data_IF_653302240999
#
_entry.id   IF_653302240999
#
_cell.length_a   1.000
_cell.length_b   1.000
_cell.length_c   1.000
_cell.angle_alpha   90.00
_cell.angle_beta   90.00
_cell.angle_gamma   90.00
#
_symmetry.space_group_name_H-M   'P 1'
#
loop_
_entity.id
_entity.type
_entity.pdbx_description
1 polymer ?
#
# COMPACT_ATOMS: atom_id res chain seq x y z
N UNK A 1 23.88 -2.91 0.28
CA UNK A 1 22.73 -1.90 1.62
C UNK A 1 21.23 -2.60 0.78
N UNK A 2 20.50 -2.88 1.72
CA UNK A 2 19.13 -3.44 1.92
C UNK A 2 18.20 -2.01 1.84
N UNK A 3 17.66 -2.00 0.65
CA UNK A 3 16.50 -0.75 0.62
C UNK A 3 15.62 -1.01 1.51
N UNK A 4 15.26 -0.29 3.11
CA UNK A 4 14.37 -0.17 3.36
C UNK A 4 12.89 -0.41 3.07
N UNK A 5 11.89 -0.03 1.74
CA UNK A 5 11.36 -0.17 0.91
C UNK A 5 11.41 -1.30 0.25
N UNK A 6 12.47 -2.32 0.25
CA UNK A 6 12.45 -3.49 -0.60
C UNK A 6 12.66 -4.60 0.30
N UNK A 7 13.08 -4.82 1.71
CA UNK A 7 13.06 -5.49 2.97
C UNK A 7 11.75 -6.40 2.70
N UNK A 8 11.86 -7.45 2.36
CA UNK A 8 10.17 -8.33 2.44
C UNK A 8 10.11 -8.90 3.73
N UNK A 9 10.75 -9.09 4.15
CA UNK A 9 11.07 -9.74 5.92
C UNK A 9 10.45 -8.38 6.95
N UNK A 10 9.98 -6.82 6.30
CA UNK A 10 10.18 -5.94 7.19
C UNK A 10 8.82 -5.75 7.44
N UNK A 11 9.08 -4.65 8.58
CA UNK A 11 7.37 -3.86 8.89
C UNK A 11 7.28 -2.81 8.16
N UNK A 12 5.65 -2.73 7.51
CA UNK A 12 4.98 -1.37 6.70
C UNK A 12 4.27 -1.07 7.74
N UNK A 13 4.19 0.03 7.00
CA UNK A 13 2.29 0.52 7.24
C UNK A 13 1.92 1.02 5.73
N UNK A 14 0.50 0.93 5.86
CA UNK A 14 -0.51 1.28 4.31
C UNK A 14 -0.90 2.71 5.33
N UNK A 15 -0.07 3.84 4.44
CA UNK A 15 -0.61 4.84 4.31
C UNK A 15 -1.79 5.49 2.94
N UNK A 16 -2.98 6.50 3.53
CA UNK A 16 -3.51 6.82 2.82
C UNK A 16 -3.56 8.78 2.81
N UNK A 17 -3.34 9.39 1.92
CA UNK A 17 -3.53 11.03 1.95
C UNK A 17 -4.62 11.26 1.69
N UNK A 18 -4.79 12.70 1.60
CA UNK A 18 -6.47 13.23 1.50
C UNK A 18 -6.64 13.24 0.01
N UNK A 19 -6.34 12.65 -0.69
CA UNK A 19 -6.52 12.15 -2.52
C UNK A 19 -7.27 10.84 -2.33
N UNK A 20 -6.97 9.74 -1.06
CA UNK A 20 -7.11 8.57 -1.08
C UNK A 20 -6.23 7.30 -1.76
N UNK A 21 -5.32 8.33 -1.97
CA UNK A 21 -3.87 6.97 -2.36
C UNK A 21 -3.33 6.61 -1.54
N UNK A 22 -3.15 5.26 -2.17
CA UNK A 22 -2.48 4.07 -0.69
C UNK A 22 -1.38 4.18 -1.02
N UNK A 23 -0.42 3.99 -0.18
CA UNK A 23 1.44 4.41 -0.06
C UNK A 23 1.71 3.13 0.71
N UNK A 24 2.63 2.38 0.77
CA UNK A 24 3.01 1.66 1.57
C UNK A 24 4.71 2.12 2.18
N UNK A 25 4.49 2.54 3.42
CA UNK A 25 5.39 2.77 4.17
C UNK A 25 6.37 2.16 5.08
N UNK A 26 7.69 2.02 5.19
CA UNK A 26 8.35 1.26 6.04
C UNK A 26 7.89 1.94 7.53
N UNK A 27 7.93 0.93 8.66
CA UNK A 27 7.29 1.62 10.17
C UNK A 27 8.75 2.23 10.54
N UNK A 28 9.90 2.13 10.21
CA UNK A 28 10.84 2.71 10.73
C UNK A 28 11.41 3.89 10.28
N UNK A 29 10.64 4.79 9.53
CA UNK A 29 10.42 5.76 9.32
C UNK A 29 9.21 6.66 9.33
N UNK A 30 9.49 8.04 9.90
CA UNK A 30 8.82 8.78 10.53
C UNK A 30 7.17 9.27 9.34
N UNK A 31 6.49 8.92 9.26
CA UNK A 31 5.02 9.03 8.51
C UNK A 31 4.89 10.82 8.18
N UNK A 32 5.18 11.37 6.99
CA UNK A 32 5.11 12.47 6.27
C UNK A 32 3.99 13.16 6.87
N UNK A 33 3.77 14.32 7.30
CA UNK A 33 2.59 15.52 7.23
C UNK A 33 1.29 14.77 6.32
N UNK A 34 0.32 14.92 6.84
CA UNK A 34 -1.10 14.79 5.18
C UNK A 34 -1.30 13.57 4.62
N UNK A 35 -0.11 12.38 5.52
CA UNK A 35 -0.57 11.18 5.34
C UNK A 35 -1.14 10.48 6.76
N UNK A 36 -2.11 9.76 6.96
CA UNK A 36 -3.21 8.83 7.77
C UNK A 36 -2.51 7.39 7.82
N UNK A 37 -2.43 7.21 8.50
CA UNK A 37 -1.60 5.52 8.93
C UNK A 37 -3.32 4.43 8.63
N UNK A 38 -3.30 3.89 7.76
CA UNK A 38 -5.11 3.40 7.45
C UNK A 38 -4.85 1.86 7.94
N UNK A 39 -3.68 1.22 7.88
CA UNK A 39 -3.27 -0.04 8.28
C UNK A 39 -2.14 -0.02 8.97
N UNK A 40 -2.18 -0.61 10.43
CA UNK A 40 -0.60 -0.54 11.29
C UNK A 40 0.18 -1.32 10.67
N UNK A 41 1.13 -1.64 12.03
CA UNK A 41 2.69 -2.22 11.64
C UNK A 41 2.42 -4.01 11.60
N UNK A 42 2.25 -4.34 9.91
CA UNK A 42 2.65 -5.56 9.58
C UNK A 42 3.63 -5.85 8.49
N UNK A 43 3.69 -7.41 8.16
CA UNK A 43 4.54 -7.58 7.18
C UNK A 43 4.12 -6.96 5.77
N UNK A 44 5.30 -6.94 5.04
CA UNK A 44 4.87 -6.49 3.20
C UNK A 44 3.91 -7.12 2.81
N UNK A 45 3.58 -8.47 2.94
CA UNK A 45 1.90 -9.15 2.14
C UNK A 45 1.37 -9.07 2.95
N UNK A 46 0.52 -8.79 3.82
CA UNK A 46 -0.70 -8.55 4.96
C UNK A 46 -1.00 -7.11 4.22
N UNK A 47 0.10 -6.05 4.31
CA UNK A 47 -0.10 -4.65 4.00
C UNK A 47 -0.46 -4.63 2.46
N UNK A 48 0.76 -5.34 1.61
CA UNK A 48 0.04 -5.36 -0.24
C UNK A 48 -1.45 -6.24 -0.07
N UNK A 49 -2.24 -7.29 0.77
CA UNK A 49 -3.25 -7.55 1.08
C UNK A 49 -4.20 -6.13 1.35
N UNK A 50 -3.97 -5.73 2.41
CA UNK A 50 -4.82 -4.50 2.93
C UNK A 50 -4.77 -3.99 1.50
N UNK A 51 -3.75 -3.08 0.83
CA UNK A 51 -3.86 -2.18 -0.41
C UNK A 51 -5.14 -2.83 -1.17
N UNK A 52 -4.62 -4.35 -1.55
CA UNK A 52 -5.63 -4.74 -2.52
C UNK A 52 -6.86 -4.96 -2.67
N UNK A 53 -7.49 -5.03 -1.03
CA UNK A 53 -8.76 -5.34 -0.86
C UNK A 53 -9.16 -3.80 -0.55
N UNK A 54 -8.84 -2.88 0.29
CA UNK A 54 -9.18 -1.35 0.28
C UNK A 54 -8.96 -0.59 -0.71
N UNK A 55 -8.17 -0.54 -1.82
CA UNK A 55 -7.60 0.10 -3.29
C UNK A 55 -8.47 -0.67 -3.92
N UNK A 56 -9.96 -0.70 -3.87
CA UNK A 56 -10.67 -1.68 -5.05
C UNK A 56 -10.89 -0.83 -6.02
N UNK A 57 -10.42 0.37 -5.86
CA UNK A 57 -11.13 1.04 -7.91
C UNK A 57 -9.49 1.27 -8.27
N UNK A 58 -8.78 0.49 -8.26
CA UNK A 58 -6.93 0.87 -9.05
C UNK A 58 -7.27 0.67 -10.92
N UNK A 59 -8.52 0.70 -11.38
CA UNK A 59 -8.55 1.04 -12.86
C UNK A 59 -8.97 2.30 -12.99
N UNK A 60 -8.30 2.63 -13.92
CA UNK A 60 -8.82 2.95 -15.21
C UNK A 60 -9.69 2.26 -15.67
N UNK A 61 -11.09 2.52 -16.11
CA UNK A 61 -12.08 1.73 -16.34
C UNK A 61 -11.96 1.32 -17.65
N UNK A 62 -11.28 0.88 -18.73
CA UNK A 62 -10.87 0.40 -19.74
C UNK A 62 -9.75 -1.06 -19.56
N UNK A 63 -9.73 -1.85 -18.48
CA UNK A 63 -8.84 -2.97 -18.59
C UNK A 63 -9.67 -4.39 -18.06
N UNK A 64 -11.22 -4.32 -17.32
CA UNK A 64 -12.06 -4.91 -17.79
C UNK A 64 -12.27 -6.37 -18.21
N UNK A 65 -12.12 -6.02 -19.60
CA UNK A 65 -12.93 -6.86 -20.88
C UNK A 65 -12.28 -7.74 -20.59
N UNK A 66 -10.93 -7.99 -20.63
CA UNK A 66 -9.83 -8.67 -21.25
C UNK A 66 -9.89 -10.08 -20.91
N UNK A 67 -10.58 -11.02 -20.01
CA UNK A 67 -10.22 -12.17 -19.40
C UNK A 67 -11.58 -12.44 -18.97
N UNK A 68 -12.27 -12.96 -20.28
CA UNK A 68 -13.29 -13.84 -20.63
C UNK A 68 -13.15 -15.00 -21.90
N UNK A 69 -12.18 -15.95 -21.92
CA UNK A 69 -11.99 -16.65 -22.70
C UNK A 69 -12.16 -18.08 -22.06
#
# INVERSE_FOLDING_TARGET
>A
MANPFEDQDGVYLVLVNAEGQHSLWPAAITVPNGWTVVHGESGREDCLAYVKRNWTDMRPKSLVEATTS
#
